data_IF_856166871249
#
_entry.id   IF_856166871249
#
_cell.length_a   1.000
_cell.length_b   1.000
_cell.length_c   1.000
_cell.angle_alpha   90.00
_cell.angle_beta   90.00
_cell.angle_gamma   90.00
#
_symmetry.space_group_name_H-M   'P 1'
#
loop_
_entity.id
_entity.type
_entity.pdbx_description
1 polymer ?
#
# COMPACT_ATOMS: atom_id res chain seq x y z
N UNK A 1 7.81 48.91 -29.51
CA UNK A 1 7.55 47.68 -29.11
C UNK A 1 6.28 47.54 -27.98
N UNK A 2 5.19 46.69 -28.68
CA UNK A 2 4.50 46.84 -27.77
C UNK A 2 4.67 44.62 -27.61
N UNK A 3 4.58 44.43 -25.97
CA UNK A 3 4.99 43.64 -25.09
C UNK A 3 4.03 42.75 -25.75
N UNK A 4 4.19 41.82 -26.15
CA UNK A 4 3.39 40.71 -26.53
C UNK A 4 2.47 40.29 -25.22
N UNK A 5 1.09 40.39 -25.54
CA UNK A 5 0.25 40.09 -24.02
C UNK A 5 0.42 38.23 -23.51
N UNK A 6 1.23 38.43 -22.05
CA UNK A 6 1.47 37.61 -21.61
C UNK A 6 0.59 36.27 -21.18
N UNK A 7 0.85 35.34 -21.97
CA UNK A 7 -0.41 34.53 -22.18
C UNK A 7 -0.39 34.10 -20.55
N UNK A 8 -1.87 34.82 -20.10
CA UNK A 8 -2.77 34.40 -18.70
C UNK A 8 -2.85 32.72 -18.62
N UNK A 9 -2.35 32.05 -17.85
CA UNK A 9 -2.57 30.22 -17.66
C UNK A 9 -3.87 30.50 -16.67
N UNK A 10 -4.64 30.02 -16.86
CA UNK A 10 -6.18 29.77 -15.85
C UNK A 10 -5.81 27.90 -15.86
N UNK A 11 -6.71 27.52 -14.92
CA UNK A 11 -6.95 26.51 -14.10
C UNK A 11 -7.35 25.28 -15.18
N UNK A 12 -7.96 25.42 -16.43
CA UNK A 12 -8.23 24.77 -17.23
C UNK A 12 -7.67 24.63 -18.34
N UNK A 13 -6.84 25.63 -18.47
CA UNK A 13 -5.89 25.81 -19.65
C UNK A 13 -4.56 24.85 -19.16
N UNK A 14 -4.04 24.93 -17.99
CA UNK A 14 -2.92 23.85 -17.53
C UNK A 14 -3.69 22.61 -17.38
N UNK A 15 -4.63 22.40 -16.89
CA UNK A 15 -5.46 20.98 -16.99
C UNK A 15 -5.11 20.32 -18.25
N UNK A 16 -5.68 21.33 -19.49
CA UNK A 16 -5.38 20.46 -20.62
C UNK A 16 -4.31 20.38 -21.25
N UNK A 17 -3.38 21.30 -20.67
CA UNK A 17 -2.09 21.28 -21.34
C UNK A 17 -1.19 20.03 -20.85
N UNK A 18 -1.11 19.77 -19.68
CA UNK A 18 -0.91 18.83 -18.64
C UNK A 18 -1.34 17.63 -19.38
N UNK A 19 -2.57 17.82 -19.54
CA UNK A 19 -3.27 16.28 -20.25
C UNK A 19 -2.95 15.97 -21.57
N UNK A 20 -2.31 16.54 -22.20
CA UNK A 20 -2.15 16.62 -23.78
C UNK A 20 -0.22 15.60 -23.07
N UNK A 21 0.40 16.47 -22.45
CA UNK A 21 1.71 16.15 -22.51
C UNK A 21 1.77 14.88 -21.90
N UNK A 22 1.27 14.78 -21.17
CA UNK A 22 1.25 13.33 -19.83
C UNK A 22 0.58 12.15 -21.02
N UNK A 23 -0.52 12.78 -21.50
CA UNK A 23 -1.15 11.17 -22.91
C UNK A 23 0.51 11.37 -23.34
N UNK A 24 1.10 12.22 -24.62
CA UNK A 24 2.02 12.00 -25.20
C UNK A 24 3.34 11.42 -24.92
N UNK A 25 3.36 10.97 -23.26
CA UNK A 25 4.28 10.36 -22.62
C UNK A 25 3.50 9.05 -22.05
N UNK A 26 2.88 8.69 -22.33
CA UNK A 26 2.08 6.78 -22.16
C UNK A 26 1.75 7.40 -20.97
N UNK A 27 1.35 8.10 -19.93
CA UNK A 27 0.48 7.95 -18.75
C UNK A 27 -0.53 7.80 -18.86
N UNK A 28 -0.78 6.52 -17.79
CA UNK A 28 -2.00 5.67 -17.87
C UNK A 28 -3.40 6.41 -18.14
N UNK A 29 -4.04 7.82 -16.93
CA UNK A 29 -4.55 8.08 -16.27
C UNK A 29 -4.49 9.91 -16.67
N UNK A 30 -3.83 10.54 -17.72
CA UNK A 30 -3.17 12.02 -17.82
C UNK A 30 -4.37 12.83 -17.54
N UNK A 31 -5.06 12.75 -17.55
CA UNK A 31 -6.45 13.75 -17.45
C UNK A 31 -6.46 13.91 -15.64
N UNK A 32 -6.95 12.62 -15.15
CA UNK A 32 -7.04 12.41 -13.70
C UNK A 32 -5.61 13.16 -13.08
N UNK A 33 -4.37 12.82 -13.51
CA UNK A 33 -3.43 12.97 -13.15
C UNK A 33 -2.98 14.85 -12.94
N UNK A 34 -3.45 15.15 -14.00
CA UNK A 34 -3.64 16.76 -14.35
C UNK A 34 -4.34 17.43 -13.60
N UNK A 35 -5.62 17.08 -13.11
CA UNK A 35 -6.40 17.42 -12.23
C UNK A 35 -6.42 17.12 -10.85
N UNK A 36 -5.82 16.47 -10.50
CA UNK A 36 -5.51 15.82 -8.94
C UNK A 36 -3.96 16.89 -8.81
N UNK A 37 -3.00 16.94 -9.69
CA UNK A 37 -1.95 17.93 -9.45
C UNK A 37 -2.36 19.16 -9.01
N UNK A 38 -2.83 19.28 -10.13
CA UNK A 38 -3.91 21.21 -9.67
C UNK A 38 -4.58 21.08 -8.61
N UNK A 39 -5.27 20.47 -8.25
CA UNK A 39 -6.44 20.12 -6.96
C UNK A 39 -5.27 20.54 -5.97
N UNK A 40 -3.95 19.30 -5.93
CA UNK A 40 -3.17 19.54 -4.69
C UNK A 40 -2.49 20.41 -4.64
N UNK A 41 -2.18 21.18 -5.29
CA UNK A 41 -1.18 22.56 -5.77
C UNK A 41 -1.80 23.44 -5.34
N UNK A 42 -3.27 23.73 -5.25
CA UNK A 42 -4.17 25.13 -5.02
C UNK A 42 -5.27 24.72 -3.80
N UNK A 43 -4.88 23.13 -3.22
CA UNK A 43 -5.08 23.39 -2.17
C UNK A 43 -6.50 23.21 -2.24
N UNK A 44 -7.47 22.52 -3.07
CA UNK A 44 -9.06 22.81 -3.47
C UNK A 44 -9.28 20.99 -3.58
N UNK A 45 -10.58 20.83 -3.72
CA UNK A 45 -11.42 19.36 -4.75
C UNK A 45 -10.62 19.47 -5.82
N UNK A 46 -11.27 18.68 -6.73
CA UNK A 46 -11.03 18.03 -8.04
C UNK A 46 -12.52 18.45 -9.07
N UNK A 47 -13.36 18.78 -7.94
CA UNK A 47 -14.51 19.23 -8.40
C UNK A 47 -14.30 20.93 -8.80
N UNK A 48 -14.11 21.43 -7.75
CA UNK A 48 -13.69 22.93 -8.01
C UNK A 48 -12.88 23.17 -9.23
N UNK A 49 -11.82 22.12 -9.21
CA UNK A 49 -10.57 22.21 -10.53
C UNK A 49 -11.29 22.36 -11.74
N UNK A 50 -12.97 21.85 -12.19
CA UNK A 50 -13.42 21.64 -13.07
C UNK A 50 -14.41 23.31 -12.86
N UNK A 51 -14.89 23.85 -12.15
CA UNK A 51 -15.48 24.99 -11.79
C UNK A 51 -15.03 26.09 -12.20
N UNK A 52 -13.91 26.39 -11.04
CA UNK A 52 -13.38 27.45 -11.93
C UNK A 52 -11.92 27.16 -12.83
N UNK A 53 -12.43 26.54 -13.70
CA UNK A 53 -11.46 26.01 -14.83
C UNK A 53 -11.03 28.02 -15.48
N UNK A 54 -12.01 28.76 -15.91
CA UNK A 54 -11.79 30.02 -16.34
C UNK A 54 -11.12 31.07 -15.12
N UNK A 55 -10.39 30.39 -13.98
CA UNK A 55 -9.98 30.84 -12.70
C UNK A 55 -8.35 30.97 -13.44
N UNK A 56 -7.60 32.34 -13.52
CA UNK A 56 -6.46 32.43 -13.77
C UNK A 56 -5.65 32.20 -12.72
N UNK A 57 -4.06 31.55 -12.92
CA UNK A 57 -3.19 31.12 -12.00
C UNK A 57 -2.39 32.02 -11.54
N UNK A 58 -1.79 32.42 -10.30
CA UNK A 58 -0.84 32.81 -9.51
C UNK A 58 0.60 32.52 -10.25
N UNK A 59 1.57 33.20 -9.97
CA UNK A 59 3.06 33.35 -10.25
C UNK A 59 3.44 32.11 -9.57
N UNK A 60 3.14 32.03 -7.86
CA UNK A 60 3.30 31.09 -6.99
C UNK A 60 2.56 29.88 -6.84
N UNK A 61 1.50 29.68 -7.44
CA UNK A 61 0.65 28.14 -7.76
C UNK A 61 1.36 28.12 -9.04
N UNK A 62 1.62 28.80 -10.44
CA UNK A 62 2.28 28.16 -11.58
C UNK A 62 3.71 27.69 -11.27
N UNK A 63 4.74 28.36 -10.76
CA UNK A 63 5.86 27.94 -9.71
C UNK A 63 5.58 26.34 -9.44
N UNK A 64 4.86 26.23 -8.47
CA UNK A 64 4.49 24.98 -7.47
C UNK A 64 4.09 23.84 -8.64
N UNK A 65 3.00 24.03 -9.82
CA UNK A 65 2.29 23.24 -10.20
C UNK A 65 3.54 22.95 -11.95
N UNK A 66 4.51 23.86 -12.47
CA UNK A 66 5.54 23.23 -12.86
C UNK A 66 6.91 22.78 -12.63
N UNK A 67 6.68 22.63 -10.91
CA UNK A 67 7.84 21.37 -10.29
C UNK A 67 6.95 20.15 -10.43
N UNK A 68 5.44 19.71 -10.05
CA UNK A 68 4.78 18.88 -9.84
C UNK A 68 4.82 18.07 -11.19
N UNK A 69 4.47 19.00 -12.43
CA UNK A 69 4.19 18.22 -13.66
C UNK A 69 5.68 18.00 -14.10
N UNK A 70 6.60 18.60 -13.99
CA UNK A 70 7.94 18.25 -14.24
C UNK A 70 8.51 16.65 -13.77
N UNK A 71 8.04 16.60 -12.65
CA UNK A 71 7.96 15.15 -11.27
C UNK A 71 7.49 14.12 -12.32
N UNK A 72 6.24 14.28 -13.00
CA UNK A 72 5.01 13.49 -13.12
C UNK A 72 5.58 13.19 -14.08
N UNK A 73 6.14 14.01 -15.12
CA UNK A 73 6.86 13.64 -16.45
C UNK A 73 7.47 12.45 -16.46
N UNK A 74 8.94 12.58 -15.24
CA UNK A 74 9.52 11.69 -15.05
C UNK A 74 9.18 10.55 -14.70
N UNK A 75 7.65 10.01 -14.29
CA UNK A 75 6.97 9.32 -13.54
C UNK A 75 6.82 9.15 -12.29
N UNK A 76 7.45 9.86 -11.87
CA UNK A 76 7.12 10.06 -10.28
C UNK A 76 5.69 9.97 -10.32
N UNK A 77 5.46 8.80 -9.18
CA UNK A 77 4.25 8.43 -9.12
C UNK A 77 3.10 9.71 -8.11
N UNK A 78 1.78 10.00 -8.26
CA UNK A 78 1.46 10.82 -7.82
C UNK A 78 1.03 10.50 -6.42
N UNK A 79 0.77 9.89 -5.73
CA UNK A 79 1.13 9.35 -4.59
C UNK A 79 2.18 9.89 -3.52
N UNK A 80 3.41 9.79 -4.29
CA UNK A 80 4.70 10.82 -3.53
C UNK A 80 4.81 12.37 -4.20
N UNK A 81 4.41 12.60 -5.38
CA UNK A 81 4.06 13.88 -5.60
C UNK A 81 2.95 14.76 -4.69
N UNK A 82 2.25 13.77 -3.77
CA UNK A 82 0.88 14.56 -3.02
C UNK A 82 1.84 14.02 -1.46
N UNK A 83 2.47 13.30 -1.21
CA UNK A 83 3.09 12.48 -0.18
C UNK A 83 2.01 12.09 0.88
N UNK A 84 0.88 11.56 0.02
CA UNK A 84 -0.07 10.37 0.38
C UNK A 84 -1.04 9.75 -0.35
N UNK A 85 -1.50 8.65 0.06
CA UNK A 85 -2.32 7.38 -0.14
C UNK A 85 -3.26 7.30 0.66
N UNK A 86 -4.74 7.45 -0.05
CA UNK A 86 -5.57 6.59 0.81
C UNK A 86 -5.70 5.25 1.11
N UNK A 87 -6.02 4.81 2.13
CA UNK A 87 -5.91 3.28 2.47
C UNK A 87 -7.05 3.19 3.29
N UNK A 88 -8.14 2.33 3.42
CA UNK A 88 -9.73 1.87 4.29
C UNK A 88 -9.97 3.52 4.69
N UNK A 89 -10.35 4.29 3.69
CA UNK A 89 -10.63 5.53 3.94
C UNK A 89 -9.80 6.38 4.55
N UNK A 90 -9.14 6.09 4.82
CA UNK A 90 -7.29 7.49 6.13
C UNK A 90 -6.52 7.72 4.71
N UNK A 91 -6.08 8.99 5.11
CA UNK A 91 -5.31 9.08 4.34
C UNK A 91 -3.66 8.73 4.74
N UNK A 92 -2.71 7.70 4.44
CA UNK A 92 -1.55 7.59 4.76
C UNK A 92 -0.24 8.09 4.34
N UNK A 93 0.63 8.53 5.56
CA UNK A 93 1.70 9.25 4.49
C UNK A 93 2.30 8.24 3.26
N UNK A 94 3.02 8.61 2.46
CA UNK A 94 4.00 7.93 1.77
C UNK A 94 4.90 8.73 1.03
N UNK A 95 6.08 7.98 0.79
CA UNK A 95 7.14 8.63 0.06
C UNK A 95 7.90 7.15 -0.74
N UNK A 96 9.28 7.46 -1.59
CA UNK A 96 9.88 6.75 -1.94
C UNK A 96 10.65 5.44 -0.49
N UNK A 97 10.24 5.18 0.18
CA UNK A 97 10.73 4.28 1.46
C UNK A 97 9.46 3.17 1.48
N UNK A 98 8.55 3.49 1.08
CA UNK A 98 7.78 2.51 1.35
C UNK A 98 6.58 1.67 -0.02
N UNK A 99 6.15 1.19 -0.30
CA UNK A 99 5.41 0.79 -1.00
C UNK A 99 4.20 1.91 -1.24
N UNK A 100 3.82 2.45 -2.08
CA UNK A 100 2.57 2.66 -2.22
C UNK A 100 1.14 1.99 -1.74
N UNK A 101 0.10 2.07 -0.83
CA UNK A 101 -1.12 0.93 -0.64
C UNK A 101 -1.97 0.93 -1.46
N UNK A 102 -1.86 -0.47 -1.72
CA UNK A 102 -2.92 -0.90 -2.78
C UNK A 102 -4.27 -0.89 -2.56
N UNK A 103 -5.51 -0.55 -3.21
CA UNK A 103 -6.88 -0.62 -2.83
C UNK A 103 -7.01 -2.09 -2.67
N UNK A 104 -6.12 -3.05 -3.38
CA UNK A 104 -6.24 -4.76 -3.47
C UNK A 104 -6.25 -4.95 -2.22
N UNK A 105 -5.23 -4.56 -1.32
CA UNK A 105 -4.27 -4.99 0.19
C UNK A 105 -6.05 -4.85 1.44
N UNK A 106 -7.02 -3.91 0.48
CA UNK A 106 -8.18 -3.97 1.76
C UNK A 106 -8.68 -5.14 2.19
N UNK A 107 -8.16 -6.12 1.04
CA UNK A 107 -9.29 -7.44 1.38
C UNK A 107 -8.55 -8.33 2.11
N UNK A 108 -7.41 -8.12 2.39
CA UNK A 108 -6.34 -8.56 3.25
C UNK A 108 -6.87 -8.11 4.78
N UNK A 109 -7.39 -6.86 5.09
CA UNK A 109 -8.26 -6.09 6.46
C UNK A 109 -9.24 -7.03 6.42
N UNK A 110 -10.08 -6.76 5.68
CA UNK A 110 -11.14 -7.68 5.34
C UNK A 110 -10.86 -9.39 5.59
N UNK A 111 -10.45 -9.90 5.03
CA UNK A 111 -10.04 -11.29 5.40
C UNK A 111 -10.06 -11.14 6.92
N UNK A 112 -8.66 -10.68 7.16
CA UNK A 112 -8.07 -10.71 8.76
C UNK A 112 -9.62 -10.31 9.73
N UNK A 113 -10.27 -9.49 9.76
CA UNK A 113 -11.67 -9.15 10.38
C UNK A 113 -12.62 -10.30 10.28
N UNK A 114 -12.90 -10.50 9.38
CA UNK A 114 -14.12 -11.39 9.28
C UNK A 114 -13.45 -12.88 10.16
N UNK A 115 -12.29 -13.39 9.75
CA UNK A 115 -11.53 -15.06 9.90
C UNK A 115 -11.56 -14.46 11.78
N UNK A 116 -11.54 -13.31 12.29
CA UNK A 116 -11.59 -12.80 13.70
C UNK A 116 -12.60 -12.49 14.55
N UNK A 117 -13.54 -12.48 13.46
CA UNK A 117 -14.94 -11.94 14.20
C UNK A 117 -15.95 -12.54 15.14
N UNK A 118 -15.14 -13.57 16.13
CA UNK A 118 -15.37 -14.34 16.92
C UNK A 118 -14.68 -14.50 17.84
N UNK A 119 -13.17 -13.83 18.07
CA UNK A 119 -12.44 -13.99 18.52
C UNK A 119 -12.69 -12.21 19.81
N UNK A 120 -12.14 -12.36 20.67
CA UNK A 120 -12.52 -11.20 21.77
C UNK A 120 -11.84 -10.34 21.15
N UNK A 121 -12.73 -8.74 21.58
CA UNK A 121 -11.87 -7.62 21.35
C UNK A 121 -10.67 -6.85 21.22
N UNK A 122 -10.08 -8.17 22.35
CA UNK A 122 -8.57 -7.83 22.72
C UNK A 122 -7.58 -8.87 22.11
N UNK A 123 -6.90 -8.95 21.09
CA UNK A 123 -6.48 -10.04 20.03
C UNK A 123 -5.28 -9.07 20.23
N UNK A 124 -4.36 -10.49 19.74
CA UNK A 124 -2.58 -10.08 19.73
C UNK A 124 -2.73 -10.37 18.09
N UNK A 125 -2.14 -9.47 17.52
CA UNK A 125 -2.31 -9.31 15.64
C UNK A 125 -0.55 -9.45 15.27
N UNK A 126 -0.30 -10.03 14.72
CA UNK A 126 1.21 -9.94 13.74
C UNK A 126 1.37 -9.41 12.55
N UNK A 127 1.53 -7.43 12.34
CA UNK A 127 1.86 -7.65 11.03
C UNK A 127 3.51 -7.45 9.73
N UNK A 128 3.52 -8.55 9.05
CA UNK A 128 4.73 -8.77 8.75
C UNK A 128 4.94 -7.88 7.50
N UNK A 129 5.86 -7.64 7.17
CA UNK A 129 6.20 -6.58 5.40
C UNK A 129 4.93 -5.12 5.54
N UNK A 130 5.24 -4.93 7.07
CA UNK A 130 4.15 -3.73 7.22
C UNK A 130 4.22 -2.04 5.99
N UNK A 131 5.30 -2.17 5.65
CA UNK A 131 5.84 -0.94 5.08
C UNK A 131 4.95 0.40 5.42
N UNK A 132 4.31 1.46 4.63
CA UNK A 132 3.88 2.65 5.32
C UNK A 132 2.77 2.08 6.36
N UNK A 133 2.62 1.02 7.12
CA UNK A 133 1.71 0.44 8.04
C UNK A 133 0.52 0.83 7.92
N UNK A 134 -0.16 0.52 6.47
CA UNK A 134 -1.87 0.68 6.24
C UNK A 134 -2.58 -0.42 6.67
N UNK A 135 -2.06 -1.85 7.19
CA UNK A 135 -2.47 -3.20 7.44
C UNK A 135 -2.83 -3.02 8.67
N UNK A 136 -1.77 -2.69 9.38
CA UNK A 136 -1.24 -2.50 10.82
C UNK A 136 -2.12 -1.77 11.33
N UNK A 137 -1.91 -0.65 11.01
CA UNK A 137 -2.68 0.58 11.45
C UNK A 137 -4.66 0.25 11.42
N UNK A 138 -4.25 -0.13 10.47
CA UNK A 138 -6.39 0.13 9.88
C UNK A 138 -6.93 -1.33 10.89
N UNK A 139 -6.10 -2.31 11.12
CA UNK A 139 -6.69 -3.36 11.96
C UNK A 139 -6.79 -2.76 12.89
N UNK A 140 -5.52 -1.83 13.75
CA UNK A 140 -5.44 -1.13 14.88
C UNK A 140 -6.50 -0.54 15.75
N UNK A 141 -7.40 -0.01 14.17
CA UNK A 141 -8.65 1.32 14.46
C UNK A 141 -9.77 0.64 14.41
N UNK A 142 -9.90 -0.35 13.84
CA UNK A 142 -10.90 -1.65 13.29
C UNK A 142 -11.21 -2.14 14.80
N UNK A 143 -9.91 -2.74 15.93
CA UNK A 143 -9.94 -3.58 17.05
C UNK A 143 -9.04 -2.68 17.94
N UNK A 144 -9.41 -1.48 18.58
CA UNK A 144 -8.81 -0.29 19.54
C UNK A 144 -8.57 -1.02 21.00
N UNK A 145 -8.71 -2.17 21.14
CA UNK A 145 -8.47 -3.22 22.37
C UNK A 145 -7.14 -3.85 22.01
N UNK A 146 -7.11 -3.94 20.79
CA UNK A 146 -6.20 -5.13 20.42
C UNK A 146 -4.75 -4.94 20.58
N UNK A 147 -3.47 -5.92 20.77
CA UNK A 147 -2.16 -5.15 20.31
C UNK A 147 -1.69 -5.47 19.20
N UNK A 148 -1.26 -4.80 18.43
CA UNK A 148 -0.45 -4.97 17.53
C UNK A 148 0.53 -4.84 17.24
N UNK A 149 1.74 -5.67 16.98
CA UNK A 149 2.76 -5.65 16.37
C UNK A 149 3.22 -5.77 14.95
N UNK A 150 3.84 -4.37 14.32
CA UNK A 150 4.27 -4.55 13.27
C UNK A 150 5.68 -4.09 13.23
N UNK A 151 5.98 -5.62 11.83
CA UNK A 151 7.31 -5.83 11.71
C UNK A 151 7.60 -5.37 9.69
N UNK A 152 9.07 -4.84 9.94
CA UNK A 152 9.45 -4.66 8.19
C UNK A 152 10.73 -4.82 8.49
N UNK A 153 11.39 -5.19 7.65
CA UNK A 153 12.84 -5.31 7.31
C UNK A 153 13.83 -3.94 7.43
N UNK A 154 12.97 -2.90 6.52
CA UNK A 154 13.40 -1.72 6.25
C UNK A 154 13.24 -0.93 7.54
N UNK A 155 13.93 -0.02 8.21
CA UNK A 155 14.00 0.91 9.34
C UNK A 155 13.51 1.61 8.92
N UNK A 156 13.22 2.46 7.31
CA UNK A 156 13.18 3.72 6.96
C UNK A 156 11.23 3.30 6.48
N UNK A 157 10.85 2.44 6.39
CA UNK A 157 9.51 2.12 5.82
C UNK A 157 8.54 2.26 7.72
N UNK A 158 9.80 1.26 8.41
CA UNK A 158 9.17 1.74 10.00
C UNK A 158 9.13 2.96 10.57
N UNK A 159 9.60 4.23 10.07
CA UNK A 159 10.06 5.10 10.07
C UNK A 159 8.20 6.01 9.87
N UNK A 160 8.44 5.92 8.51
CA UNK A 160 6.98 6.20 7.40
C UNK A 160 5.91 5.50 8.53
N UNK A 161 5.84 4.07 8.50
CA UNK A 161 4.83 3.15 9.66
C UNK A 161 4.28 4.28 10.90
N UNK A 162 5.31 4.56 11.74
CA UNK A 162 5.53 4.94 13.11
C UNK A 162 5.00 6.50 12.91
N UNK A 163 5.21 7.32 12.07
CA UNK A 163 4.33 8.74 11.39
C UNK A 163 3.15 8.38 11.18
N UNK A 164 2.36 7.39 10.69
CA UNK A 164 1.18 7.31 10.05
C UNK A 164 0.32 6.76 11.32
N UNK A 165 0.98 5.89 12.18
CA UNK A 165 0.47 5.26 13.37
C UNK A 165 0.04 6.68 14.34
N UNK A 166 0.84 7.49 14.73
CA UNK A 166 1.12 8.75 15.52
C UNK A 166 -0.34 9.66 14.65
N UNK A 167 -0.16 9.75 13.32
CA UNK A 167 -1.06 10.85 12.91
C UNK A 167 -2.38 10.55 12.82
N UNK A 168 -2.16 9.04 12.67
CA UNK A 168 -4.16 8.71 12.24
C UNK A 168 -4.45 7.76 13.93
N UNK A 169 -3.33 8.41 15.13
CA UNK A 169 -4.02 7.91 16.34
C UNK A 169 -4.28 6.20 16.64
N UNK A 170 -3.47 5.67 16.42
CA UNK A 170 -2.96 4.51 16.10
C UNK A 170 -1.96 4.11 17.12
N UNK A 171 -2.42 3.99 18.66
CA UNK A 171 -1.76 3.82 19.53
C UNK A 171 -1.58 2.68 20.71
N UNK A 172 -2.15 1.61 19.65
CA UNK A 172 -1.77 0.14 20.23
C UNK A 172 -0.91 -1.03 19.13
N UNK A 173 -0.61 -0.11 18.34
CA UNK A 173 0.69 -0.54 17.20
C UNK A 173 1.69 -0.73 17.95
N UNK A 174 2.86 -0.92 18.04
CA UNK A 174 4.42 -1.46 18.52
C UNK A 174 5.16 -1.73 16.99
N UNK A 175 6.11 -1.50 16.94
CA UNK A 175 7.12 -1.92 15.63
C UNK A 175 8.30 -1.90 16.04
N UNK A 176 8.82 -3.49 15.20
CA UNK A 176 9.62 -3.73 15.30
C UNK A 176 10.76 -4.36 13.90
N UNK A 177 11.76 -4.01 13.84
CA UNK A 177 12.59 -4.19 12.63
C UNK A 177 12.71 -5.61 12.37
N UNK A 178 12.50 -6.41 11.55
CA UNK A 178 13.34 -7.87 11.87
C UNK A 178 12.56 -8.30 9.57
N UNK A 179 13.57 -9.00 9.58
CA UNK A 179 13.18 -9.85 8.37
C UNK A 179 12.59 -11.01 9.05
N UNK A 180 10.96 -10.86 8.46
CA UNK A 180 10.13 -11.86 8.70
C UNK A 180 9.98 -12.10 10.42
N UNK A 181 10.35 -12.99 10.89
CA UNK A 181 9.78 -13.65 11.71
C UNK A 181 11.54 -13.33 12.96
N UNK A 182 12.60 -12.87 12.66
CA UNK A 182 13.76 -13.28 12.59
C UNK A 182 14.03 -12.65 14.16
N UNK A 183 13.33 -11.15 14.28
CA UNK A 183 13.49 -10.38 15.57
C UNK A 183 12.45 -10.42 16.48
N UNK A 184 11.15 -11.23 16.20
CA UNK A 184 9.99 -11.36 17.15
C UNK A 184 10.06 -12.13 18.59
N UNK A 185 10.03 -11.37 19.18
CA UNK A 185 10.37 -12.22 20.49
C UNK A 185 9.96 -13.66 20.71
N UNK A 186 10.79 -14.15 20.96
CA UNK A 186 10.47 -15.96 21.56
C UNK A 186 9.30 -16.06 22.07
N UNK A 187 8.70 -17.03 21.91
CA UNK A 187 7.19 -17.42 22.53
C UNK A 187 5.97 -15.94 22.44
N UNK A 188 6.23 -15.54 21.75
CA UNK A 188 4.95 -14.31 21.38
C UNK A 188 4.08 -15.53 20.76
N UNK A 189 2.46 -15.46 20.95
CA UNK A 189 1.30 -15.76 20.16
C UNK A 189 0.80 -14.91 19.51
N UNK A 190 0.47 -14.75 18.22
CA UNK A 190 -0.67 -14.12 17.97
C UNK A 190 -2.10 -14.87 17.67
N UNK A 191 -3.54 -14.23 17.59
CA UNK A 191 -4.73 -14.67 17.04
C UNK A 191 -4.62 -14.65 15.50
N UNK A 192 -4.00 -13.64 14.95
CA UNK A 192 -4.15 -13.68 13.62
C UNK A 192 -2.54 -12.94 13.47
N UNK A 193 -1.98 -13.56 11.89
CA UNK A 193 -0.92 -12.87 11.43
C UNK A 193 -1.27 -12.39 9.72
N UNK A 194 -1.12 -11.08 9.65
CA UNK A 194 -1.19 -10.88 8.02
C UNK A 194 0.23 -10.55 7.70
N UNK A 195 0.27 -10.79 6.28
CA UNK A 195 1.45 -10.04 5.34
C UNK A 195 1.16 -10.01 4.31
N UNK A 196 1.60 -9.27 3.83
CA UNK A 196 1.72 -8.20 2.35
C UNK A 196 2.95 -8.38 1.83
N UNK A 197 3.87 -9.53 1.37
CA UNK A 197 5.21 -9.70 1.06
C UNK A 197 5.18 -9.55 -0.26
N UNK A 198 6.49 -9.14 -0.28
CA UNK A 198 7.20 -9.14 -2.18
C UNK A 198 6.58 -10.39 -2.62
N UNK A 199 5.99 -10.20 -3.94
CA UNK A 199 4.94 -11.11 -4.38
C UNK A 199 5.58 -11.61 -6.40
N UNK A 200 6.88 -10.11 -6.60
CA UNK A 200 6.80 -10.05 -8.08
C UNK A 200 8.37 -10.75 -8.05
N UNK A 201 7.83 -11.87 -9.55
CA UNK A 201 8.81 -12.55 -9.79
C UNK A 201 10.21 -11.50 -10.11
N UNK A 202 11.48 -11.72 -9.93
CA UNK A 202 12.34 -11.06 -10.14
C UNK A 202 12.56 -10.41 -11.99
N UNK A 203 12.72 -11.81 -12.58
CA UNK A 203 12.42 -11.47 -13.92
C UNK A 203 11.41 -10.27 -14.33
N UNK A 204 9.85 -10.48 -13.63
CA UNK A 204 9.10 -9.45 -14.33
C UNK A 204 9.13 -8.21 -13.75
N UNK A 205 10.28 -7.86 -12.96
CA UNK A 205 10.19 -6.40 -12.27
C UNK A 205 10.54 -5.47 -13.55
N UNK A 206 11.95 -5.62 -14.69
CA UNK A 206 12.00 -5.11 -15.26
C UNK A 206 10.56 -4.80 -16.97
N UNK A 207 9.60 -5.39 -16.32
CA UNK A 207 8.92 -5.56 -17.44
C UNK A 207 7.19 -4.35 -16.76
N UNK A 208 7.70 -4.41 -15.49
CA UNK A 208 6.76 -2.82 -14.48
C UNK A 208 6.36 -1.96 -15.08
N UNK A 209 5.21 -0.94 -14.94
CA UNK A 209 5.18 0.36 -14.69
C UNK A 209 6.52 1.20 -14.63
N UNK A 210 6.91 2.20 -15.02
CA UNK A 210 8.00 2.65 -14.80
C UNK A 210 7.98 3.52 -13.75
N UNK A 211 6.84 3.97 -13.12
CA UNK A 211 6.21 4.94 -11.55
C UNK A 211 6.32 3.45 -10.45
N UNK A 212 6.28 2.31 -10.83
CA UNK A 212 6.24 1.25 -9.59
C UNK A 212 7.60 0.69 -9.75
N UNK A 213 8.51 0.50 -10.92
CA UNK A 213 9.61 0.04 -10.94
C UNK A 213 10.78 0.86 -11.01
N UNK A 214 11.01 2.17 -10.75
CA UNK A 214 11.70 3.24 -11.26
C UNK A 214 11.50 4.45 -9.82
N UNK A 215 10.82 4.09 -8.78
CA UNK A 215 10.35 5.01 -8.06
C UNK A 215 9.90 4.01 -6.67
N UNK A 216 9.18 3.15 -6.46
CA UNK A 216 8.86 2.06 -5.56
C UNK A 216 10.11 0.90 -4.91
N UNK A 217 10.27 1.01 -3.91
CA UNK A 217 11.28 0.45 -3.36
C UNK A 217 11.23 -1.09 -3.87
N UNK A 218 12.40 -1.18 -3.96
CA UNK A 218 12.25 -2.62 -5.12
C UNK A 218 12.73 -3.84 -3.83
N UNK A 219 12.64 -3.89 -2.83
CA UNK A 219 13.33 -4.83 -1.79
C UNK A 219 11.32 -4.99 -1.64
N UNK A 220 10.55 -4.38 -1.60
CA UNK A 220 8.80 -4.20 -1.71
C UNK A 220 8.32 -5.10 -2.48
N UNK A 221 8.92 -5.28 -3.59
CA UNK A 221 8.35 -5.82 -4.86
C UNK A 221 9.11 -7.35 -5.17
N UNK A 222 10.25 -7.06 -5.51
CA UNK A 222 10.77 -9.00 -5.86
C UNK A 222 10.73 -9.90 -4.60
N UNK A 223 9.89 -10.64 -5.25
CA UNK A 223 9.01 -12.18 -3.95
C UNK A 223 10.14 -13.21 -5.05
N UNK A 224 11.54 -12.39 -5.08
CA UNK A 224 12.76 -14.25 -6.00
C UNK A 224 12.04 -14.53 -6.67
N UNK A 225 13.03 -16.14 -7.01
CA UNK A 225 12.55 -16.96 -8.62
C UNK A 225 11.38 -16.43 -9.24
N UNK A 226 10.24 -17.12 -8.89
CA UNK A 226 8.98 -16.86 -8.69
C UNK A 226 7.70 -16.40 -7.73
N UNK A 227 8.00 -15.49 -7.22
CA UNK A 227 7.40 -14.97 -6.63
C UNK A 227 6.65 -15.70 -4.94
N UNK A 228 7.16 -16.27 -5.05
CA UNK A 228 6.93 -17.31 -3.77
C UNK A 228 7.75 -17.52 -2.30
N UNK A 229 8.84 -16.76 -2.77
CA UNK A 229 10.28 -16.91 -1.70
C UNK A 229 9.56 -16.66 -0.01
N UNK A 230 9.26 -15.49 -0.21
CA UNK A 230 8.59 -14.92 1.21
C UNK A 230 7.19 -15.51 1.74
N UNK A 231 6.41 -15.96 0.76
CA UNK A 231 5.34 -16.74 1.15
C UNK A 231 5.65 -18.07 1.90
N UNK A 232 6.48 -19.04 0.91
CA UNK A 232 7.16 -20.01 1.67
C UNK A 232 7.43 -19.83 3.33
N UNK A 233 8.34 -19.26 3.28
CA UNK A 233 9.24 -18.77 4.79
C UNK A 233 8.24 -18.79 5.69
N UNK A 234 7.22 -17.76 5.19
CA UNK A 234 5.81 -17.20 6.33
C UNK A 234 5.16 -18.13 6.64
N UNK A 235 4.68 -19.19 5.62
CA UNK A 235 3.70 -20.21 5.68
C UNK A 235 4.14 -21.21 6.57
N UNK A 236 5.89 -21.39 6.34
CA UNK A 236 6.41 -22.89 7.55
C UNK A 236 6.63 -22.41 8.84
N UNK A 237 6.95 -20.58 8.66
CA UNK A 237 7.74 -20.23 10.37
C UNK A 237 6.03 -20.12 11.02
N UNK A 238 5.31 -19.01 10.30
CA UNK A 238 3.79 -18.79 11.19
C UNK A 238 3.25 -19.83 12.53
N UNK A 239 3.21 -21.12 12.30
CA UNK A 239 2.74 -21.70 13.03
C UNK A 239 3.14 -21.53 14.46
N UNK A 240 4.35 -21.59 14.62
CA UNK A 240 5.30 -21.14 16.23
C UNK A 240 4.96 -20.07 16.24
N UNK A 241 4.25 -19.04 15.73
CA UNK A 241 3.75 -17.55 16.42
C UNK A 241 2.33 -17.34 16.25
N UNK A 242 1.64 -18.45 15.95
CA UNK A 242 0.16 -18.18 15.92
C UNK A 242 -0.63 -19.11 17.12
N UNK A 243 -1.66 -18.50 18.12
CA UNK A 243 -2.18 -19.50 18.85
C UNK A 243 -2.74 -20.46 18.24
N UNK A 244 -3.49 -21.53 18.99
CA UNK A 244 -4.28 -22.91 18.89
C UNK A 244 -5.32 -22.15 18.18
N UNK A 245 -6.01 -22.36 16.92
CA UNK A 245 -6.61 -21.60 15.85
C UNK A 245 -6.77 -20.35 15.32
N UNK A 246 -5.61 -19.86 15.92
CA UNK A 246 -5.35 -18.57 15.19
C UNK A 246 -4.80 -18.40 13.31
N UNK A 247 -5.21 -17.27 12.70
CA UNK A 247 -5.23 -17.29 11.64
C UNK A 247 -3.89 -16.66 10.91
N UNK A 248 -3.76 -17.41 9.67
CA UNK A 248 -2.84 -16.67 8.79
C UNK A 248 -3.46 -16.11 7.71
N UNK A 249 -3.14 -15.02 7.07
CA UNK A 249 -3.79 -14.26 6.22
C UNK A 249 -2.78 -13.55 5.06
N UNK A 250 -2.14 -13.99 4.05
CA UNK A 250 -1.21 -13.74 3.38
C UNK A 250 -1.92 -13.18 1.93
N UNK A 251 -1.21 -11.59 1.05
CA UNK A 251 -1.44 -10.76 -0.01
C UNK A 251 -0.81 -11.54 -0.91
N UNK A 252 -1.20 -12.05 -1.86
CA UNK A 252 -0.67 -12.58 -3.23
C UNK A 252 -0.83 -12.31 -4.17
N UNK A 253 0.17 -12.20 -5.44
CA UNK A 253 0.42 -11.90 -6.73
C UNK A 253 -0.75 -12.97 -7.12
N UNK A 254 -1.22 -12.37 -8.75
CA UNK A 254 -2.34 -12.94 -9.13
C UNK A 254 -1.88 -14.45 -9.96
N UNK A 255 -2.51 -15.01 -10.01
CA UNK A 255 -1.94 -16.84 -10.34
C UNK A 255 -1.45 -17.36 -9.47
N UNK A 256 -0.93 -16.94 -8.12
CA UNK A 256 -0.65 -17.49 -6.87
C UNK A 256 -0.96 -18.45 -5.90
N UNK A 257 -2.61 -18.01 -6.05
CA UNK A 257 -3.47 -18.74 -4.97
C UNK A 257 -3.09 -20.26 -5.02
N UNK A 258 -3.40 -21.10 -6.08
CA UNK A 258 -3.13 -22.68 -6.30
C UNK A 258 -1.86 -22.81 -5.69
N UNK A 259 -0.59 -22.02 -5.65
CA UNK A 259 0.25 -22.92 -5.33
C UNK A 259 0.83 -22.50 -3.70
N UNK A 260 0.09 -21.28 -3.65
CA UNK A 260 0.40 -21.00 -2.19
C UNK A 260 -0.77 -21.67 -1.41
N UNK A 261 -2.01 -21.91 -1.66
CA UNK A 261 -3.09 -22.97 -0.98
C UNK A 261 -2.31 -24.02 -0.73
N UNK A 262 -1.28 -24.86 -1.74
CA UNK A 262 -0.39 -26.47 -1.75
C UNK A 262 0.34 -25.61 -0.53
N UNK A 263 1.13 -24.74 -0.30
CA UNK A 263 2.12 -24.55 0.89
C UNK A 263 1.37 -24.99 2.26
N UNK A 264 0.12 -23.74 2.19
CA UNK A 264 -0.52 -23.65 3.76
C UNK A 264 -1.36 -25.85 3.79
N UNK A 265 -2.03 -26.37 2.44
CA UNK A 265 -1.83 -27.37 2.70
C UNK A 265 -0.57 -28.68 3.50
N UNK A 266 -0.27 -28.94 2.47
CA UNK A 266 1.35 -28.98 2.86
C UNK A 266 2.05 -28.78 4.94
N UNK A 267 1.65 -27.62 5.11
CA UNK A 267 2.02 -27.53 6.83
C UNK A 267 1.21 -27.70 7.36
N UNK A 268 -0.18 -28.34 7.29
CA UNK A 268 -1.02 -28.36 7.95
C UNK A 268 -2.30 -27.41 8.58
N UNK A 269 -2.09 -26.05 8.19
CA UNK A 269 -3.26 -25.34 7.78
C UNK A 269 -4.50 -25.93 7.45
N UNK A 270 -6.02 -25.40 8.45
CA UNK A 270 -6.93 -25.80 8.19
C UNK A 270 -8.04 -24.90 7.65
N UNK A 271 -9.43 -24.72 7.55
CA UNK A 271 -9.94 -24.19 6.94
C UNK A 271 -9.36 -22.73 5.96
N UNK A 272 -8.83 -23.83 4.73
CA UNK A 272 -7.91 -22.44 3.91
C UNK A 272 -9.11 -22.24 2.52
N UNK A 273 -9.08 -20.78 2.85
CA UNK A 273 -9.78 -20.16 1.96
C UNK A 273 -9.00 -18.88 1.05
N UNK A 274 -9.48 -18.76 -0.14
CA UNK A 274 -8.54 -17.78 -1.05
C UNK A 274 -9.79 -17.05 -1.37
N UNK A 275 -9.68 -15.42 -1.12
CA UNK A 275 -10.70 -14.62 -1.14
C UNK A 275 -10.13 -13.48 -2.54
N UNK A 276 -10.87 -12.80 -3.25
CA UNK A 276 -10.68 -12.25 -4.48
C UNK A 276 -11.38 -10.50 -4.12
N UNK A 277 -10.06 -9.87 -4.01
CA UNK A 277 -10.67 -8.27 -4.41
C UNK A 277 -11.37 -8.36 -5.35
N UNK A 278 -11.67 -6.89 -5.37
CA UNK A 278 -12.83 -5.98 -5.87
C UNK A 278 -12.76 -5.90 -6.97
N UNK A 279 -11.68 -6.20 -7.66
CA UNK A 279 -12.11 -6.65 -9.47
C UNK A 279 -11.64 -8.19 -9.61
N UNK A 280 -12.17 -9.14 -8.73
CA UNK A 280 -12.08 -10.37 -8.86
C UNK A 280 -11.16 -11.42 -9.10
N UNK A 281 -9.65 -10.64 -9.04
CA UNK A 281 -8.44 -11.42 -8.73
C UNK A 281 -8.39 -12.07 -7.48
N UNK A 282 -7.93 -13.43 -7.54
CA UNK A 282 -7.92 -14.30 -6.22
C UNK A 282 -6.95 -13.10 -5.68
N UNK A 283 -6.85 -12.86 -4.37
CA UNK A 283 -5.54 -11.82 -3.68
C UNK A 283 -5.12 -12.31 -2.26
N UNK A 284 -6.74 -12.81 -1.33
CA UNK A 284 -5.90 -13.33 -0.15
C UNK A 284 -5.94 -14.97 -0.18
N UNK A 285 -4.96 -15.29 0.36
CA UNK A 285 -5.04 -16.79 0.72
C UNK A 285 -4.84 -16.76 2.66
N UNK A 286 -5.68 -17.32 3.54
CA UNK A 286 -5.89 -17.56 4.71
C UNK A 286 -6.43 -19.07 5.47
N UNK A 287 -5.63 -19.38 5.87
CA UNK A 287 -6.06 -20.59 6.85
C UNK A 287 -5.64 -20.35 8.53
N UNK A 288 -6.49 -21.17 9.34
CA UNK A 288 -6.19 -21.95 10.27
C UNK A 288 -5.25 -22.71 10.93
N UNK A 289 -4.49 -22.42 11.60
CA UNK A 289 -3.64 -23.29 12.75
C UNK A 289 -4.17 -24.19 13.06
N UNK A 290 -4.78 -25.48 12.85
CA UNK A 290 -5.06 -26.54 13.84
C UNK A 290 -4.66 -26.65 15.62
N UNK A 291 -6.32 -26.72 15.70
CA UNK A 291 -5.83 -26.97 17.55
C UNK A 291 -5.20 -28.16 18.22
N UNK A 292 -4.15 -28.03 18.57
CA UNK A 292 -3.43 -29.43 19.02
C UNK A 292 -4.13 -29.95 19.85
#
# INVERSE_FOLDING_TARGET
>A
MQAEPQKTWTIGALVKWATDDFRARGIENPRLDAEVLVAFALGIDRTRVIIESLRPLEPAELALLRDLVKRRRSREPIAYLRGEREFYGRPFRVDSRVLIPRPDTETLVDVALARTAHVSLSMRLLDLCTGSGCVAITLARQRPTSKVLASDVSPDALAVARENAYRLGAYNVAFVESDLFANIPAGSRFDVITANPPYIATAEIEGLAADIRDYEPRGALDGGADGLDFVRKIVDVAPAFLDDGGVLAIEIGAGEAPDTRALFEARGYVDIEVERDYGKIERVVSGIRPRG
#
